data_IF_827113028306
#
_entry.id   IF_827113028306
#
_cell.length_a   1.000
_cell.length_b   1.000
_cell.length_c   1.000
_cell.angle_alpha   90.00
_cell.angle_beta   90.00
_cell.angle_gamma   90.00
#
_symmetry.space_group_name_H-M   'P 1'
#
loop_
_entity.id
_entity.type
_entity.pdbx_description
1 polymer ?
#
# COMPACT_ATOMS: atom_id res chain seq x y z
N UNK A 1 -20.20 -9.07 -7.37
CA UNK A 1 -20.32 -10.94 -7.54
C UNK A 1 -19.92 -11.51 -5.91
N UNK A 2 -20.50 -12.12 -5.51
CA UNK A 2 -20.37 -12.59 -4.31
C UNK A 2 -18.87 -13.82 -4.58
N UNK A 3 -17.92 -13.34 -3.26
CA UNK A 3 -17.28 -14.33 -3.98
C UNK A 3 -17.16 -15.92 -3.32
N UNK A 4 -17.11 -16.82 -4.30
CA UNK A 4 -16.87 -18.08 -3.36
C UNK A 4 -15.65 -18.23 -2.44
N UNK A 5 -16.79 -19.11 -1.43
CA UNK A 5 -16.15 -19.34 -0.22
C UNK A 5 -14.95 -19.82 -0.41
N UNK A 6 -14.59 -20.47 -1.40
CA UNK A 6 -13.46 -21.29 -2.06
C UNK A 6 -12.19 -20.07 -2.49
N UNK A 7 -12.55 -18.97 -2.78
CA UNK A 7 -11.32 -18.06 -3.25
C UNK A 7 -11.07 -17.41 -1.77
N UNK A 8 -11.94 -17.34 -1.33
CA UNK A 8 -11.44 -16.48 0.19
C UNK A 8 -10.48 -17.61 0.87
N UNK A 9 -10.90 -18.73 1.13
CA UNK A 9 -10.36 -19.69 2.07
C UNK A 9 -8.77 -20.04 1.19
N UNK A 10 -8.82 -19.70 0.13
CA UNK A 10 -7.24 -19.70 -0.64
C UNK A 10 -6.67 -18.54 -0.41
N UNK A 11 -7.07 -16.79 -0.48
CA UNK A 11 -6.02 -15.83 -0.08
C UNK A 11 -6.03 -16.47 0.84
N UNK A 12 -6.76 -16.95 2.13
CA UNK A 12 -6.27 -16.71 3.56
C UNK A 12 -4.80 -17.76 3.21
N UNK A 13 -4.84 -18.90 2.34
CA UNK A 13 -3.64 -19.61 2.42
C UNK A 13 -2.62 -18.83 1.44
N UNK A 14 -2.89 -18.09 0.95
CA UNK A 14 -1.55 -17.04 0.32
C UNK A 14 -0.98 -16.25 1.22
N UNK A 15 -1.92 -15.28 2.65
CA UNK A 15 -1.61 -14.25 3.55
C UNK A 15 -0.55 -15.46 4.42
N UNK A 16 -0.77 -17.13 5.13
CA UNK A 16 -0.82 -17.70 5.62
C UNK A 16 1.19 -17.98 4.98
N UNK A 17 0.96 -18.00 3.86
CA UNK A 17 2.48 -18.83 2.55
C UNK A 17 3.04 -17.76 3.03
N UNK A 18 2.86 -16.35 2.89
CA UNK A 18 3.50 -15.06 2.65
C UNK A 18 4.44 -14.95 4.42
N UNK A 19 3.42 -14.85 5.13
CA UNK A 19 4.10 -15.23 6.34
C UNK A 19 5.11 -15.99 6.81
N UNK A 20 4.61 -17.18 6.85
CA UNK A 20 6.01 -18.09 6.92
C UNK A 20 6.92 -18.13 5.75
N UNK A 21 6.69 -17.83 4.66
CA UNK A 21 8.24 -16.64 4.08
C UNK A 21 8.65 -15.67 4.03
N UNK A 22 7.85 -14.91 5.51
CA UNK A 22 8.64 -13.44 5.46
C UNK A 22 8.66 -12.90 4.37
N UNK A 23 7.31 -13.02 3.75
CA UNK A 23 7.49 -12.01 2.63
C UNK A 23 6.41 -10.99 3.32
N UNK A 24 7.02 -9.76 3.45
CA UNK A 24 6.48 -8.52 3.82
C UNK A 24 4.78 -8.26 3.40
N UNK A 25 3.90 -8.42 3.69
CA UNK A 25 2.54 -8.19 3.22
C UNK A 25 1.80 -7.18 4.72
N UNK A 26 0.80 -6.28 4.36
CA UNK A 26 0.25 -5.39 5.46
C UNK A 26 -0.54 -6.34 6.21
N UNK A 27 -0.71 -5.88 7.70
CA UNK A 27 -0.89 -6.61 8.65
C UNK A 27 -2.82 -6.44 8.39
N UNK A 28 -3.54 -7.85 8.42
CA UNK A 28 -4.74 -8.15 8.34
C UNK A 28 -5.76 -6.88 9.20
N UNK A 29 -5.13 -6.39 9.92
CA UNK A 29 -6.38 -4.93 10.75
C UNK A 29 -6.01 -4.01 9.71
N UNK A 30 -5.11 -3.70 9.38
CA UNK A 30 -4.46 -2.37 8.35
C UNK A 30 -5.57 -2.79 7.61
N UNK A 31 -4.83 -3.81 6.72
CA UNK A 31 -5.92 -3.82 5.27
C UNK A 31 -7.28 -4.09 5.70
N UNK A 32 -7.66 -4.61 6.56
CA UNK A 32 -8.93 -4.36 6.60
C UNK A 32 -9.73 -3.26 6.81
N UNK A 33 -9.00 -2.43 8.15
CA UNK A 33 -9.36 -0.77 7.94
C UNK A 33 -9.47 -0.31 6.33
N UNK A 34 -8.24 -0.28 5.72
CA UNK A 34 -8.22 0.12 4.99
C UNK A 34 -9.35 0.08 3.69
N UNK A 35 -9.54 -1.35 3.35
CA UNK A 35 -10.71 -1.91 2.24
C UNK A 35 -12.04 -0.86 2.67
N UNK A 36 -12.81 -1.17 3.95
CA UNK A 36 -13.39 -0.52 4.91
C UNK A 36 -13.76 0.85 4.29
N UNK A 37 -12.55 1.24 5.06
CA UNK A 37 -12.50 3.54 4.31
C UNK A 37 -12.62 3.74 2.79
N UNK A 38 -12.59 2.80 1.81
CA UNK A 38 -12.20 3.05 0.26
C UNK A 38 -13.71 2.45 0.29
N UNK A 39 -14.71 1.52 0.66
CA UNK A 39 -16.34 0.84 0.58
C UNK A 39 -17.06 2.66 1.40
N UNK A 40 -16.40 2.99 2.20
CA UNK A 40 -17.43 3.82 2.93
C UNK A 40 -17.19 5.28 2.15
N UNK A 41 -16.48 5.43 1.16
CA UNK A 41 -16.46 6.58 0.15
C UNK A 41 -16.49 6.60 -0.65
N UNK A 42 -17.12 5.22 -1.53
CA UNK A 42 -17.39 5.30 -2.93
C UNK A 42 -16.03 5.18 -3.83
N UNK A 43 -15.02 4.84 -3.43
CA UNK A 43 -14.02 4.44 -4.41
C UNK A 43 -14.15 3.32 -4.93
N UNK A 44 -13.15 3.68 -6.48
CA UNK A 44 -13.38 2.81 -7.75
C UNK A 44 -11.55 2.44 -8.47
N UNK A 45 -10.70 3.31 -7.67
CA UNK A 45 -9.39 3.40 -8.47
C UNK A 45 -8.28 3.37 -6.97
N UNK A 46 -7.67 2.68 -7.36
CA UNK A 46 -5.98 2.56 -6.56
C UNK A 46 -5.01 2.55 -7.19
N UNK A 47 -4.20 3.39 -7.04
CA UNK A 47 -2.51 3.74 -7.52
C UNK A 47 -2.05 2.72 -5.87
N UNK A 48 -1.03 1.64 -6.20
CA UNK A 48 -0.06 0.96 -4.98
C UNK A 48 1.18 1.28 -5.23
N UNK A 49 1.92 1.65 -4.34
CA UNK A 49 3.54 1.63 -4.79
C UNK A 49 4.04 0.71 -3.32
N UNK A 50 4.56 -1.01 -4.49
CA UNK A 50 5.03 -1.66 -3.89
C UNK A 50 3.85 -2.68 -3.51
N UNK A 51 3.64 -4.24 -4.66
CA UNK A 51 2.70 -4.96 -3.76
C UNK A 51 3.56 -6.61 -4.02
N UNK A 52 4.42 -5.99 -3.87
CA UNK A 52 5.10 -7.70 -2.88
C UNK A 52 4.79 -8.54 -3.78
N UNK A 53 3.93 -9.34 -3.55
CA UNK A 53 3.19 -10.93 -4.42
C UNK A 53 2.01 -10.68 -4.81
N UNK A 54 1.24 -9.34 -4.70
CA UNK A 54 -0.29 -8.55 -4.98
C UNK A 54 -0.98 -9.06 -3.94
N UNK A 55 -0.91 -9.38 -2.87
CA UNK A 55 -1.47 -9.54 -1.52
C UNK A 55 -2.63 -8.33 -1.68
N UNK A 56 -2.34 -7.32 -1.32
CA UNK A 56 -2.96 -5.96 -1.09
C UNK A 56 -4.04 -5.85 -2.29
N UNK A 57 -3.27 -5.62 -3.42
CA UNK A 57 -3.77 -5.60 -4.68
C UNK A 57 -5.02 -6.44 -4.53
N UNK A 58 -4.96 -7.82 -5.02
CA UNK A 58 -5.97 -8.76 -5.01
C UNK A 58 -6.91 -8.41 -3.77
N UNK A 59 -7.02 -8.47 -2.32
CA UNK A 59 -7.23 -8.30 -1.08
C UNK A 59 -8.24 -6.98 -1.89
N UNK A 60 -7.72 -5.94 -2.21
CA UNK A 60 -8.54 -4.55 -2.37
C UNK A 60 -9.88 -5.07 -3.91
N UNK A 61 -8.92 -6.18 -4.75
CA UNK A 61 -10.06 -5.91 -6.04
C UNK A 61 -10.83 -6.76 -6.05
N UNK A 62 -11.21 -7.56 -5.07
CA UNK A 62 -11.65 -9.03 -4.45
C UNK A 62 -13.30 -8.60 -3.89
N UNK A 63 -12.70 -7.71 -2.72
CA UNK A 63 -13.55 -7.22 -1.51
C UNK A 63 -14.19 -6.06 -1.83
N UNK A 64 -13.63 -4.90 -3.03
CA UNK A 64 -14.67 -4.04 -3.34
C UNK A 64 -15.21 -4.29 -5.03
N UNK A 65 -16.42 -4.12 -5.01
CA UNK A 65 -16.95 -4.04 -6.48
C UNK A 65 -16.57 -3.14 -7.12
N UNK A 66 -16.53 -3.19 -8.92
CA UNK A 66 -15.94 -1.93 -9.54
C UNK A 66 -14.48 -1.59 -9.38
N UNK A 67 -13.47 -2.08 -8.56
CA UNK A 67 -12.34 -1.46 -7.76
C UNK A 67 -11.13 -1.86 -9.21
N UNK A 68 -10.48 -0.90 -9.51
CA UNK A 68 -9.49 -1.33 -10.38
C UNK A 68 -8.31 -0.31 -9.45
N UNK A 69 -7.47 -1.20 -9.21
CA UNK A 69 -5.94 -1.48 -8.43
C UNK A 69 -4.70 -1.15 -9.86
N UNK A 70 -4.13 -0.53 -9.48
CA UNK A 70 -2.89 -0.54 -10.52
C UNK A 70 -1.57 -0.50 -9.75
N UNK A 71 -0.38 -0.90 -9.85
CA UNK A 71 0.52 -1.24 -8.63
C UNK A 71 2.23 -1.16 -9.56
N UNK A 72 2.87 -0.61 -8.94
CA UNK A 72 4.21 -0.69 -9.29
C UNK A 72 5.09 -1.41 -8.13
N UNK A 73 6.01 -2.47 -8.59
CA UNK A 73 6.89 -3.47 -8.22
C UNK A 73 8.16 -3.47 -8.75
N UNK A 74 9.28 -3.43 -7.44
CA UNK A 74 10.39 -3.12 -8.09
C UNK A 74 11.14 -4.73 -8.33
N UNK A 75 10.89 -5.17 -7.67
CA UNK A 75 11.70 -6.79 -7.19
C UNK A 75 11.13 -7.65 -8.38
N UNK A 76 12.08 -8.47 -9.15
CA UNK A 76 11.40 -8.86 -10.55
C UNK A 76 10.63 -10.40 -10.13
N UNK A 77 11.47 -11.11 -9.02
CA UNK A 77 10.58 -12.17 -8.67
C UNK A 77 9.14 -11.98 -7.34
N UNK A 78 9.33 -10.95 -7.10
CA UNK A 78 7.96 -10.51 -6.31
C UNK A 78 7.04 -9.91 -7.44
N UNK A 79 7.05 -9.24 -8.36
CA UNK A 79 6.32 -9.03 -9.66
C UNK A 79 5.77 -10.17 -9.81
N UNK A 80 6.72 -11.53 -10.39
CA UNK A 80 6.49 -12.55 -11.30
C UNK A 80 5.57 -13.26 -10.24
N UNK A 81 5.48 -13.59 -8.82
CA UNK A 81 4.58 -13.94 -7.84
C UNK A 81 3.34 -13.19 -7.84
N UNK A 82 3.91 -11.97 -8.03
CA UNK A 82 2.07 -11.22 -7.80
C UNK A 82 1.51 -11.55 -9.49
N UNK A 83 2.41 -11.79 -10.82
CA UNK A 83 1.66 -12.02 -11.76
C UNK A 83 0.87 -13.05 -11.49
N UNK A 84 1.12 -14.54 -11.28
CA UNK A 84 0.73 -15.64 -10.82
C UNK A 84 -0.36 -15.76 -9.90
N UNK A 85 -0.16 -14.92 -8.97
CA UNK A 85 -1.55 -14.98 -8.02
C UNK A 85 -2.39 -14.00 -8.57
N UNK A 86 -2.42 -12.76 -9.89
CA UNK A 86 -3.46 -12.04 -9.94
C UNK A 86 -4.14 -13.31 -11.00
N UNK A 87 -3.43 -14.19 -12.09
CA UNK A 87 -3.96 -15.02 -12.76
C UNK A 87 -4.73 -16.01 -12.17
N UNK A 88 -4.20 -16.58 -11.29
CA UNK A 88 -4.74 -17.51 -10.25
C UNK A 88 -5.84 -17.11 -10.00
N UNK A 89 -6.01 -15.96 -9.38
CA UNK A 89 -7.90 -15.38 -8.80
C UNK A 89 -8.63 -14.72 -9.78
N UNK A 90 -7.85 -15.20 -11.30
CA UNK A 90 -8.83 -14.18 -12.43
C UNK A 90 -8.88 -12.73 -12.53
N UNK A 91 -8.03 -12.16 -11.80
CA UNK A 91 -8.25 -10.43 -11.54
C UNK A 91 -7.47 -9.66 -12.44
N UNK A 92 -6.96 -10.05 -13.29
CA UNK A 92 -6.11 -9.64 -14.84
C UNK A 92 -6.93 -8.49 -15.11
N UNK A 93 -8.36 -8.42 -14.91
CA UNK A 93 -9.04 -7.06 -15.71
C UNK A 93 -9.01 -5.69 -14.64
N UNK A 94 -9.42 -6.06 -13.17
CA UNK A 94 -8.85 -5.47 -12.21
C UNK A 94 -7.19 -4.87 -12.04
N UNK A 95 -6.40 -5.83 -12.09
CA UNK A 95 -5.10 -5.64 -11.43
C UNK A 95 -4.07 -4.67 -12.89
N UNK A 96 -3.65 -3.93 -12.82
CA UNK A 96 -2.85 -3.63 -13.45
C UNK A 96 -1.41 -3.44 -12.55
N UNK A 97 -0.58 -4.40 -13.13
CA UNK A 97 0.62 -4.39 -12.49
C UNK A 97 2.21 -3.88 -13.05
N UNK A 98 2.64 -3.24 -13.24
CA UNK A 98 3.99 -2.34 -13.42
C UNK A 98 5.27 -3.12 -12.63
N UNK A 99 6.53 -3.48 -13.66
CA UNK A 99 7.75 -4.29 -13.27
C UNK A 99 8.40 -2.82 -13.34
N UNK A 100 8.94 -2.30 -12.05
CA UNK A 100 9.61 -0.84 -12.59
C UNK A 100 9.84 -0.09 -11.33
N UNK A 101 10.80 0.59 -10.84
CA UNK A 101 11.23 1.27 -10.21
C UNK A 101 10.43 2.96 -10.08
N UNK A 102 9.46 2.86 -8.73
CA UNK A 102 8.50 3.54 -8.80
C UNK A 102 8.90 5.03 -8.72
N UNK A 103 10.30 5.54 -8.51
CA UNK A 103 10.75 6.69 -7.89
C UNK A 103 11.73 7.07 -9.56
N UNK A 104 11.36 6.43 -10.34
CA UNK A 104 11.98 6.87 -12.19
C UNK A 104 10.94 6.50 -12.88
N UNK A 105 9.48 5.73 -12.41
CA UNK A 105 8.67 5.07 -13.33
C UNK A 105 8.11 6.86 -14.13
N UNK A 106 7.91 6.43 -15.31
CA UNK A 106 6.96 7.48 -16.12
C UNK A 106 5.41 7.49 -15.87
N UNK A 107 5.05 8.49 -15.45
CA UNK A 107 3.73 8.61 -14.84
C UNK A 107 2.65 8.33 -16.27
N UNK A 108 3.47 8.45 -17.49
CA UNK A 108 2.77 8.77 -18.70
C UNK A 108 2.50 6.86 -19.26
N UNK A 109 3.06 6.28 -18.41
CA UNK A 109 2.99 4.34 -18.54
C UNK A 109 1.02 4.78 -17.83
N UNK A 110 1.68 5.27 -17.02
CA UNK A 110 0.00 5.23 -15.79
C UNK A 110 -1.07 4.81 -16.83
N UNK A 111 -2.22 3.47 -16.47
CA UNK A 111 -3.32 3.56 -17.56
C UNK A 111 -4.11 4.00 -17.00
N UNK A 112 -4.28 4.63 -15.68
CA UNK A 112 -5.38 5.64 -15.09
C UNK A 112 -4.72 6.41 -14.91
N UNK A 113 -5.20 7.78 -15.30
CA UNK A 113 -4.60 9.07 -15.11
C UNK A 113 -4.98 10.21 -13.69
N UNK A 114 -5.96 9.50 -13.00
CA UNK A 114 -6.21 10.26 -11.66
C UNK A 114 -6.69 8.87 -11.09
N UNK A 115 -6.45 8.84 -9.50
CA UNK A 115 -7.42 7.72 -8.60
C UNK A 115 -7.59 7.94 -7.54
N UNK A 116 -8.78 7.30 -7.20
CA UNK A 116 -9.27 8.24 -5.75
C UNK A 116 -8.30 7.43 -4.78
N UNK A 117 -7.60 6.64 -4.81
CA UNK A 117 -6.26 6.34 -3.51
C UNK A 117 -5.23 5.69 -4.60
N UNK A 118 -4.44 6.79 -3.60
CA UNK A 118 -2.82 5.97 -3.00
C UNK A 118 -2.57 5.18 -2.11
N UNK A 119 -2.05 4.18 -2.34
CA UNK A 119 -1.50 3.56 -1.54
C UNK A 119 0.15 3.27 -1.24
N UNK A 120 0.66 3.39 -0.41
CA UNK A 120 2.21 3.12 -0.15
C UNK A 120 2.56 2.34 0.63
N UNK A 121 2.91 1.28 0.27
CA UNK A 121 3.40 -0.34 1.19
C UNK A 121 5.22 0.00 0.41
N UNK A 122 5.94 0.61 -0.01
CA UNK A 122 7.51 0.25 -0.46
C UNK A 122 8.14 0.45 0.50
N UNK A 123 9.19 0.74 -0.39
CA UNK A 123 10.66 0.90 0.26
C UNK A 123 10.46 2.32 1.64
N UNK A 124 10.17 2.12 2.80
CA UNK A 124 9.82 2.59 3.80
C UNK A 124 11.01 4.26 4.31
N UNK A 125 12.40 4.34 3.65
CA UNK A 125 12.88 4.96 3.40
C UNK A 125 12.64 6.43 2.16
N UNK A 126 11.66 6.16 1.17
CA UNK A 126 11.36 6.57 0.35
C UNK A 126 9.80 7.41 0.32
N UNK A 127 9.03 6.96 1.55
CA UNK A 127 8.03 7.39 1.50
C UNK A 127 7.83 8.54 1.07
N UNK A 128 8.16 10.16 1.46
CA UNK A 128 8.67 11.08 1.21
C UNK A 128 7.71 11.73 -0.55
N UNK A 129 9.39 10.77 -0.85
CA UNK A 129 9.24 10.77 -2.22
C UNK A 129 8.32 10.37 -2.99
N UNK A 130 7.67 8.80 -2.62
CA UNK A 130 6.32 8.49 -3.25
C UNK A 130 5.23 9.34 -3.50
N UNK A 131 5.25 10.02 -2.21
CA UNK A 131 3.80 10.70 -1.70
C UNK A 131 4.09 11.83 -3.09
N UNK A 132 5.35 12.74 -2.55
CA UNK A 132 5.10 13.63 -3.06
C UNK A 132 4.98 13.46 -5.19
N UNK A 133 5.46 12.71 -5.37
CA UNK A 133 5.35 11.70 -6.56
C UNK A 133 4.06 11.67 -7.51
N UNK A 134 3.63 10.98 -6.39
CA UNK A 134 1.67 10.19 -6.79
C UNK A 134 1.02 10.48 -6.16
N UNK A 135 1.02 11.68 -4.96
CA UNK A 135 -0.25 12.44 -5.33
C UNK A 135 -0.67 13.68 -5.71
N UNK A 136 -0.04 14.30 -6.36
CA UNK A 136 -0.66 14.53 -7.56
C UNK A 136 -1.64 14.03 -8.26
N UNK A 137 -1.66 12.72 -8.70
CA UNK A 137 -2.55 12.00 -9.31
C UNK A 137 -3.68 11.56 -8.27
N UNK A 138 -3.69 11.71 -7.07
CA UNK A 138 -5.15 11.62 -6.37
C UNK A 138 -5.88 12.65 -6.47
N UNK A 139 -7.21 12.33 -6.98
CA UNK A 139 -8.23 13.56 -6.99
C UNK A 139 -8.56 14.10 -5.23
N UNK A 140 -9.36 15.72 -6.33
CA UNK A 140 -9.49 16.15 -4.74
C UNK A 140 -10.19 15.89 -3.46
N UNK A 141 -11.58 15.01 -3.63
CA UNK A 141 -11.69 13.84 -3.11
C UNK A 141 -11.19 12.85 -2.44
N UNK A 142 -10.16 12.49 -2.79
CA UNK A 142 -9.21 11.01 -2.75
C UNK A 142 -8.70 11.55 -1.44
N UNK A 143 -7.97 9.93 -1.37
CA UNK A 143 -6.92 9.71 -0.15
C UNK A 143 -5.28 9.15 -0.33
N UNK A 144 -4.84 9.44 0.38
CA UNK A 144 -3.54 8.67 0.02
C UNK A 144 -3.24 7.84 2.19
N UNK A 145 -3.04 6.21 2.21
CA UNK A 145 -2.82 5.32 2.74
C UNK A 145 -1.29 5.08 2.50
N UNK A 146 -1.18 5.55 3.72
CA UNK A 146 0.44 5.03 4.23
C UNK A 146 0.71 3.95 5.23
N UNK A 147 1.53 3.10 5.09
CA UNK A 147 1.21 1.61 6.58
C UNK A 147 3.06 1.61 6.72
N UNK A 148 2.57 1.20 7.84
CA UNK A 148 3.81 0.87 8.64
C UNK A 148 4.56 1.69 9.46
N UNK A 149 4.09 3.25 9.57
CA UNK A 149 4.44 4.40 10.46
C UNK A 149 4.98 3.97 11.80
N UNK A 150 4.72 3.12 12.46
CA UNK A 150 4.94 2.74 14.05
C UNK A 150 6.61 1.86 13.86
N UNK A 151 6.27 1.20 12.52
CA UNK A 151 7.65 0.17 12.30
C UNK A 151 7.87 -0.57 13.28
N UNK A 152 6.71 -2.06 13.84
CA UNK A 152 6.98 -2.51 14.61
C UNK A 152 7.06 -1.63 16.76
N UNK A 153 6.48 -1.10 16.38
CA UNK A 153 6.90 -0.07 17.59
C UNK A 153 8.41 0.84 18.02
N UNK A 154 9.35 0.42 17.36
CA UNK A 154 10.56 0.86 16.46
C UNK A 154 10.73 2.26 16.61
N UNK A 155 9.59 3.07 15.97
CA UNK A 155 9.43 4.19 15.98
C UNK A 155 9.62 5.41 17.22
N UNK A 156 9.19 4.89 18.44
CA UNK A 156 8.68 5.19 19.67
C UNK A 156 10.34 4.88 20.76
N UNK A 157 10.90 4.42 19.87
CA UNK A 157 12.26 3.54 21.00
C UNK A 157 13.70 3.43 19.85
N UNK A 158 13.62 4.71 18.99
CA UNK A 158 14.78 4.81 18.18
C UNK A 158 16.32 4.49 19.06
N UNK A 159 16.24 4.66 20.09
CA UNK A 159 17.27 5.08 20.80
C UNK A 159 17.91 3.12 21.69
N UNK A 160 16.91 2.36 21.53
CA UNK A 160 17.53 1.18 21.89
C UNK A 160 17.66 0.09 20.54
N UNK A 161 17.33 0.97 19.32
CA UNK A 161 18.10 0.09 18.22
C UNK A 161 19.33 -0.02 18.37
N UNK A 162 19.93 -1.59 18.17
CA UNK A 162 21.56 -1.44 18.43
C UNK A 162 22.12 -1.57 17.09
N UNK A 163 21.15 -2.18 15.92
CA UNK A 163 21.35 -2.26 14.18
C UNK A 163 21.59 -0.56 13.73
N UNK A 164 22.78 -0.16 13.09
CA UNK A 164 22.93 1.45 12.40
C UNK A 164 21.43 1.54 11.05
N UNK A 165 21.66 0.10 10.76
CA UNK A 165 20.56 0.25 9.27
C UNK A 165 19.31 1.01 9.77
N UNK A 166 18.70 -0.31 10.29
CA UNK A 166 17.67 0.11 10.90
C UNK A 166 17.27 0.99 11.45
N UNK A 167 18.17 2.26 12.75
CA UNK A 167 18.04 2.87 13.00
C UNK A 167 17.81 4.05 12.09
N UNK A 168 18.65 4.07 11.32
CA UNK A 168 18.61 5.14 10.08
C UNK A 168 17.46 5.06 9.36
N UNK A 169 16.88 3.94 9.06
CA UNK A 169 15.71 3.55 8.34
C UNK A 169 14.81 4.17 9.37
N UNK A 170 14.14 3.46 10.58
CA UNK A 170 13.47 4.43 11.39
C UNK A 170 13.75 5.93 11.36
N UNK A 171 14.75 6.19 11.60
CA UNK A 171 14.85 7.83 11.90
C UNK A 171 14.25 8.50 10.51
N UNK A 172 14.10 7.67 9.05
CA UNK A 172 14.11 8.32 7.73
C UNK A 172 12.19 8.39 8.08
N UNK A 173 11.25 6.85 8.08
CA UNK A 173 10.47 6.92 9.10
C UNK A 173 9.69 8.07 9.73
N UNK A 174 10.29 8.47 11.41
CA UNK A 174 10.30 9.24 11.65
C UNK A 174 10.13 10.84 11.62
N UNK A 175 10.95 10.81 10.30
CA UNK A 175 10.83 12.15 9.75
C UNK A 175 9.76 12.30 8.97
N UNK A 176 9.24 11.63 8.14
CA UNK A 176 8.44 11.19 7.09
C UNK A 176 6.68 11.99 8.08
N UNK A 177 6.54 10.92 9.34
CA UNK A 177 5.83 10.87 10.06
C UNK A 177 5.47 12.51 10.36
N UNK A 178 7.12 12.73 11.30
CA UNK A 178 6.52 14.40 11.68
C UNK A 178 6.58 15.02 10.53
N UNK A 179 6.99 15.02 9.07
CA UNK A 179 6.72 16.00 8.13
C UNK A 179 5.68 16.57 7.99
N UNK A 180 4.81 15.41 7.64
CA UNK A 180 3.28 14.69 7.11
C UNK A 180 2.16 15.20 8.26
N UNK A 181 2.31 15.42 9.49
CA UNK A 181 1.17 15.81 10.48
C UNK A 181 1.72 16.79 10.73
N UNK A 182 2.86 17.94 10.08
CA UNK A 182 2.93 18.89 10.33
C UNK A 182 2.36 19.98 8.96
N UNK A 183 2.37 19.38 7.85
CA UNK A 183 2.06 20.21 6.57
C UNK A 183 0.63 20.43 6.69
N UNK A 184 0.72 21.70 6.10
CA UNK A 184 -1.23 22.67 6.21
C UNK A 184 -1.76 22.25 4.94
N UNK A 185 -1.06 21.96 4.01
CA UNK A 185 -1.43 21.54 2.85
C UNK A 185 -2.11 19.94 2.85
N UNK A 186 -2.26 19.63 4.04
CA UNK A 186 -3.02 17.87 4.17
C UNK A 186 -3.44 18.14 5.11
N UNK A 187 -4.68 17.73 5.27
CA UNK A 187 -5.56 16.99 6.57
C UNK A 187 -4.95 15.60 6.65
N UNK A 188 -4.67 14.88 7.84
CA UNK A 188 -3.65 13.82 7.79
C UNK A 188 -4.48 13.17 9.46
N UNK A 189 -4.88 12.50 9.07
CA UNK A 189 -5.51 11.29 10.56
C UNK A 189 -4.44 10.09 10.62
N UNK A 190 -3.52 9.97 11.88
CA UNK A 190 -2.92 8.58 12.10
C UNK A 190 -4.17 7.65 13.19
N UNK A 191 -3.71 6.87 12.60
CA UNK A 191 -4.69 5.07 13.71
C UNK A 191 -3.17 4.40 13.99
N UNK A 192 -3.37 4.15 15.14
CA UNK A 192 -2.37 2.77 15.63
C UNK A 192 -2.73 1.36 15.51
N UNK A 193 -3.21 1.13 14.27
CA UNK A 193 -4.19 0.21 13.40
C UNK A 193 -2.98 -1.13 12.79
N UNK A 194 -2.76 -2.21 12.71
CA UNK A 194 -1.57 -2.99 12.48
C UNK A 194 -0.37 -2.27 12.53
N UNK A 195 0.14 -2.08 11.44
CA UNK A 195 1.98 -1.18 12.23
C UNK A 195 1.86 0.15 11.90
N UNK A 196 0.95 0.89 12.37
CA UNK A 196 1.11 2.30 12.11
C UNK A 196 0.09 2.99 10.79
N UNK A 197 -1.03 3.17 10.40
CA UNK A 197 -1.50 3.93 9.38
C UNK A 197 -1.87 5.16 9.04
N UNK A 198 -1.35 5.79 8.44
CA UNK A 198 -1.93 7.34 8.33
C UNK A 198 -3.04 7.35 7.16
N UNK A 199 -3.85 8.18 7.32
CA UNK A 199 -4.88 8.98 6.11
C UNK A 199 -4.35 10.13 5.90
N UNK A 200 -4.35 10.59 4.40
CA UNK A 200 -3.72 11.87 4.15
C UNK A 200 -4.78 12.38 3.11
N UNK A 201 -5.62 13.75 3.11
CA UNK A 201 -6.66 14.29 1.97
C UNK A 201 -5.86 15.88 2.03
N UNK A 202 -6.26 16.23 0.49
CA UNK A 202 -5.87 17.49 0.15
C UNK A 202 -6.87 18.67 0.78
N UNK A 203 -6.62 19.71 1.46
CA UNK A 203 -7.37 20.78 1.87
C UNK A 203 -8.06 21.50 1.18
#
# INVERSE_FOLDING_TARGET
MKIDGIKMKELLELEKEAIKQNIPIMQKEGLSYMIDLFKTHDFHSCLEIGSAIGYSALMMAINIDDFIVETIELDQDRYQEAVKNINKYSMNEKIIIHHDNALTFDNDQLVLKEFDCLFIDAAKAQYQKFFEKYMPLVKDDGICVVDNLDFHGMVFEIDKIKNRNTRQLVKKIKRFKEWILNNEEYEVTYHHIGDGICVIRKR
#
